data_IF_362462642403
#
_entry.id   IF_362462642403
#
_cell.length_a   1.000
_cell.length_b   1.000
_cell.length_c   1.000
_cell.angle_alpha   90.00
_cell.angle_beta   90.00
_cell.angle_gamma   90.00
#
_symmetry.space_group_name_H-M   'P 1'
#
loop_
_entity.id
_entity.type
_entity.pdbx_description
1 polymer ?
#
# COMPACT_ATOMS: atom_id res chain seq x y z
N UNK A 1 -2.58 24.71 2.14
CA UNK A 1 -2.12 23.75 1.81
C UNK A 1 -3.23 22.68 2.05
N UNK A 2 -3.63 21.71 1.22
CA UNK A 2 -5.04 20.19 1.79
C UNK A 2 -3.86 20.18 2.46
N UNK A 3 -4.28 19.46 3.77
CA UNK A 3 -4.00 18.09 4.66
C UNK A 3 -4.10 16.93 3.71
N UNK A 4 -3.03 16.65 3.44
CA UNK A 4 -3.31 15.37 2.34
C UNK A 4 -3.88 13.73 3.25
N UNK A 5 -5.19 13.27 2.44
CA UNK A 5 -5.91 11.84 2.74
C UNK A 5 -4.82 11.38 3.78
N UNK A 6 -3.79 10.59 3.03
CA UNK A 6 -2.56 9.88 3.89
C UNK A 6 -2.25 10.02 5.65
N UNK A 7 -2.32 11.89 5.97
CA UNK A 7 -2.38 12.31 7.27
C UNK A 7 -3.53 12.01 7.79
N UNK A 8 -4.48 12.34 7.51
CA UNK A 8 -6.00 12.19 8.02
C UNK A 8 -6.33 10.61 8.44
N UNK A 9 -5.97 9.67 7.60
CA UNK A 9 -6.28 8.49 7.76
C UNK A 9 -5.05 7.89 8.25
N UNK A 10 -3.67 8.30 8.87
CA UNK A 10 -2.72 7.62 9.60
C UNK A 10 -1.99 6.55 8.42
N UNK A 11 -2.03 6.64 7.34
CA UNK A 11 -1.75 5.43 6.24
C UNK A 11 -0.50 5.39 5.92
N UNK A 12 0.10 4.24 6.73
CA UNK A 12 1.60 4.70 6.77
C UNK A 12 2.12 3.14 6.16
N UNK A 13 1.61 1.92 6.48
CA UNK A 13 1.69 0.56 6.00
C UNK A 13 2.43 0.21 4.53
N UNK A 14 3.40 -0.21 4.04
CA UNK A 14 3.40 -1.06 2.92
C UNK A 14 3.17 -2.43 2.60
N UNK A 15 1.78 -2.58 2.03
CA UNK A 15 1.36 -3.82 2.44
C UNK A 15 1.37 -4.46 1.12
N UNK A 16 1.46 -3.63 -0.45
CA UNK A 16 1.49 -4.66 -1.62
C UNK A 16 2.02 -3.29 -2.80
N UNK A 17 2.86 -4.23 -3.49
CA UNK A 17 3.67 -3.58 -4.53
C UNK A 17 3.85 -4.17 -5.64
N UNK A 18 3.83 -3.85 -6.90
CA UNK A 18 3.98 -4.52 -8.36
C UNK A 18 5.78 -3.97 -9.08
N UNK A 19 6.44 -4.59 -9.49
CA UNK A 19 7.57 -3.79 -10.16
C UNK A 19 7.58 -3.95 -11.33
N UNK A 20 7.85 -3.15 -12.18
CA UNK A 20 7.41 -3.07 -13.64
C UNK A 20 9.04 -2.35 -14.01
N UNK A 21 9.30 -3.15 -15.02
CA UNK A 21 11.09 -2.23 -15.95
C UNK A 21 10.23 -0.82 -16.51
N UNK A 22 9.08 0.23 -16.90
CA UNK A 22 9.32 0.68 -17.70
C UNK A 22 8.66 1.53 -16.99
N UNK A 23 8.09 2.96 -16.98
CA UNK A 23 7.54 3.80 -16.11
C UNK A 23 6.10 4.02 -16.48
N UNK A 24 5.95 3.69 -18.54
CA UNK A 24 4.47 3.78 -18.97
C UNK A 24 3.50 2.92 -18.59
N UNK A 25 4.56 1.34 -17.92
CA UNK A 25 3.59 0.34 -17.09
C UNK A 25 3.44 0.42 -15.57
N UNK A 26 4.21 0.85 -15.22
CA UNK A 26 3.44 1.39 -13.68
C UNK A 26 2.52 1.76 -13.85
N UNK A 27 2.61 3.20 -14.60
CA UNK A 27 1.52 4.73 -14.23
C UNK A 27 -0.11 4.20 -14.99
N UNK A 28 0.08 2.85 -15.78
CA UNK A 28 -1.49 2.56 -16.44
C UNK A 28 -1.92 1.47 -15.58
N UNK A 29 -0.88 0.41 -14.67
CA UNK A 29 -1.16 -0.54 -13.73
C UNK A 29 -2.06 0.21 -12.47
N UNK A 30 -1.06 1.69 -11.97
CA UNK A 30 -1.84 2.07 -10.95
C UNK A 30 -3.37 2.89 -11.61
N UNK A 31 -3.32 3.34 -12.67
CA UNK A 31 -4.47 3.98 -13.19
C UNK A 31 -5.48 2.99 -13.04
N UNK A 32 -5.23 1.83 -13.32
CA UNK A 32 -6.22 0.61 -13.39
C UNK A 32 -6.96 0.62 -11.95
N UNK A 33 -5.23 -0.04 -11.34
CA UNK A 33 -6.00 -0.19 -9.78
C UNK A 33 -6.78 0.57 -9.32
N UNK A 34 -6.32 2.08 -9.73
CA UNK A 34 -7.19 2.93 -8.52
C UNK A 34 -9.02 2.69 -8.84
N UNK A 35 -9.47 2.49 -10.22
CA UNK A 35 -10.28 2.30 -10.27
C UNK A 35 -10.84 1.15 -9.91
N UNK A 36 -10.00 0.10 -9.27
CA UNK A 36 -10.84 -1.33 -8.98
C UNK A 36 -11.98 -0.56 -7.74
N UNK A 37 -13.20 -1.61 -7.57
CA UNK A 37 -13.71 -1.81 -6.09
C UNK A 37 -12.90 -2.88 -5.19
N UNK A 38 -12.68 -2.04 -4.39
CA UNK A 38 -12.35 -2.29 -2.89
C UNK A 38 -11.80 -3.27 -2.27
N UNK A 39 -12.80 -4.70 -3.16
CA UNK A 39 -13.22 -5.93 -2.86
C UNK A 39 -11.77 -6.15 -3.85
N UNK A 40 -11.44 -5.81 -4.64
CA UNK A 40 -10.23 -6.41 -6.11
C UNK A 40 -9.49 -6.10 -5.22
N UNK A 41 -8.49 -5.06 -4.26
CA UNK A 41 -7.92 -4.44 -4.12
C UNK A 41 -7.53 -5.32 -3.16
N UNK A 42 -8.54 -5.81 -1.99
CA UNK A 42 -8.26 -6.72 -0.86
C UNK A 42 -7.54 -8.23 -1.36
N UNK A 43 -8.87 -8.53 -2.12
CA UNK A 43 -7.93 -10.22 -3.00
C UNK A 43 -6.64 -9.87 -3.33
N UNK A 44 -6.49 -8.83 -3.90
CA UNK A 44 -4.71 -8.48 -4.46
C UNK A 44 -3.69 -8.33 -4.02
N UNK A 45 -3.64 -7.94 -2.79
CA UNK A 45 -3.15 -7.86 -1.21
C UNK A 45 -3.12 -9.13 -0.73
N UNK A 46 -4.21 -10.18 -0.08
CA UNK A 46 -4.00 -11.23 0.36
C UNK A 46 -3.45 -12.04 -0.55
N UNK A 47 -3.65 -12.16 -2.10
CA UNK A 47 -3.03 -13.38 -2.84
C UNK A 47 -1.71 -13.63 -2.64
N UNK A 48 -1.05 -12.21 -1.67
CA UNK A 48 0.39 -12.53 -1.63
C UNK A 48 1.10 -11.64 -0.56
N UNK A 49 0.14 -11.12 0.97
CA UNK A 49 0.33 -11.28 1.67
C UNK A 49 -0.62 -11.06 2.53
N UNK A 50 -1.19 -12.11 3.18
CA UNK A 50 -2.82 -12.55 4.00
C UNK A 50 -2.59 -11.68 5.10
N UNK A 51 -1.31 -12.15 5.61
CA UNK A 51 -1.29 -11.41 7.16
C UNK A 51 -1.43 -9.65 7.54
N UNK A 52 -1.25 -9.23 6.05
CA UNK A 52 -1.19 -7.75 5.95
C UNK A 52 0.03 -7.11 6.70
N UNK A 53 1.47 -7.68 6.32
CA UNK A 53 2.66 -7.83 6.60
C UNK A 53 3.08 -6.05 6.15
N UNK A 54 3.83 -5.64 6.98
CA UNK A 54 4.90 -4.39 5.96
C UNK A 54 5.72 -4.57 5.88
N UNK A 55 5.60 -4.70 4.49
CA UNK A 55 6.55 -4.83 3.61
C UNK A 55 7.84 -4.22 3.55
N UNK A 56 7.34 -2.99 4.39
CA UNK A 56 9.06 -1.70 4.00
C UNK A 56 10.14 -2.69 5.00
N UNK A 57 9.46 -3.02 6.03
CA UNK A 57 10.36 -3.66 6.46
C UNK A 57 11.71 -4.55 5.78
N UNK A 58 11.13 -5.30 4.78
CA UNK A 58 11.69 -5.96 4.21
C UNK A 58 12.90 -5.77 3.50
N UNK A 59 12.37 -4.25 2.96
CA UNK A 59 14.09 -2.87 2.28
C UNK A 59 14.29 -2.21 3.51
N UNK A 60 14.38 -2.68 4.82
CA UNK A 60 15.15 -2.28 6.02
C UNK A 60 15.05 -1.15 6.63
N UNK A 61 13.55 -0.81 6.35
CA UNK A 61 12.61 0.38 7.04
C UNK A 61 12.26 -0.04 8.60
N UNK A 62 12.46 0.88 9.29
CA UNK A 62 12.09 0.34 10.85
C UNK A 62 10.51 0.32 10.66
N UNK A 63 10.46 -0.77 11.74
CA UNK A 63 8.90 -0.56 11.92
C UNK A 63 8.16 0.01 12.49
N UNK A 64 6.98 -0.08 11.98
CA UNK A 64 6.01 1.36 12.46
C UNK A 64 5.76 0.95 13.65
N UNK A 65 5.65 2.31 14.58
CA UNK A 65 5.27 2.04 16.40
C UNK A 65 4.18 1.45 15.95
N UNK A 66 3.81 0.41 17.30
CA UNK A 66 2.44 0.01 17.18
C UNK A 66 1.61 1.06 17.35
N UNK A 67 0.69 1.34 17.16
CA UNK A 67 -0.55 1.99 17.41
C UNK A 67 -1.20 1.45 18.80
N UNK A 68 -0.45 1.44 19.76
CA UNK A 68 -1.36 1.66 21.02
C UNK A 68 -2.05 3.08 21.49
N UNK A 69 -2.90 2.46 21.17
CA UNK A 69 -3.71 3.62 21.67
C UNK A 69 -3.91 4.03 23.00
N UNK A 70 -3.24 5.02 23.50
CA UNK A 70 -3.68 5.39 25.20
C UNK A 70 -4.55 6.11 24.81
#
# INVERSE_FOLDING_TARGET
MIEGFTSDYGVRRLVWFEPHDVMESAIQREKRIKKWNRQWKIELIEAGNPDWDDLARGFGFEPLPSLRCD
#
